data_IF_940398193974
#
_entry.id   IF_940398193974
#
_cell.length_a   1.000
_cell.length_b   1.000
_cell.length_c   1.000
_cell.angle_alpha   90.00
_cell.angle_beta   90.00
_cell.angle_gamma   90.00
#
_symmetry.space_group_name_H-M   'P 1'
#
loop_
_entity.id
_entity.type
_entity.pdbx_description
1 polymer ?
#
# COMPACT_ATOMS: atom_id res chain seq x y z
N UNK A 1 10.56 -9.58 22.40
CA UNK A 1 10.83 -10.19 20.99
C UNK A 1 9.86 -9.46 19.60
N UNK A 2 10.85 -8.91 19.33
CA UNK A 2 10.40 -8.31 17.91
C UNK A 2 10.17 -9.18 17.05
N UNK A 3 8.64 -9.07 15.98
CA UNK A 3 8.10 -9.83 15.08
C UNK A 3 8.58 -9.44 14.01
N UNK A 4 9.32 -8.60 14.15
CA UNK A 4 11.01 -8.20 12.65
C UNK A 4 11.05 -10.08 11.75
N UNK A 5 10.38 -10.91 10.69
CA UNK A 5 10.61 -12.23 10.60
C UNK A 5 11.88 -11.88 9.61
N UNK A 6 13.04 -12.30 10.10
CA UNK A 6 13.93 -12.45 9.25
C UNK A 6 13.61 -13.38 8.01
N UNK A 7 12.68 -13.14 7.24
CA UNK A 7 11.91 -14.33 5.96
C UNK A 7 11.60 -13.68 4.70
N UNK A 8 13.01 -14.48 4.20
CA UNK A 8 12.78 -13.97 2.78
C UNK A 8 11.50 -14.37 1.82
N UNK A 9 10.90 -13.91 0.86
CA UNK A 9 9.90 -14.31 0.15
C UNK A 9 10.47 -15.13 -0.69
N UNK A 10 10.20 -16.07 -0.48
CA UNK A 10 10.75 -17.20 -1.15
C UNK A 10 10.07 -17.52 -2.85
N UNK A 11 10.68 -17.30 -3.58
CA UNK A 11 10.71 -17.95 -4.84
C UNK A 11 9.67 -16.65 -5.62
N UNK A 12 9.33 -15.56 -5.23
CA UNK A 12 8.95 -14.66 -5.93
C UNK A 12 9.93 -13.87 -7.22
N UNK A 13 9.10 -13.97 -8.39
CA UNK A 13 9.87 -13.95 -9.59
C UNK A 13 8.86 -13.11 -10.44
N UNK A 14 9.08 -12.31 -10.80
CA UNK A 14 8.33 -11.73 -12.23
C UNK A 14 7.98 -12.53 -13.40
N UNK A 15 7.77 -12.41 -13.96
CA UNK A 15 6.90 -13.28 -15.36
C UNK A 15 8.62 -13.69 -15.38
N UNK A 16 8.41 -14.53 -16.32
CA UNK A 16 10.02 -15.31 -16.95
C UNK A 16 10.46 -14.45 -17.45
N UNK A 17 9.70 -13.30 -18.66
CA UNK A 17 9.87 -12.60 -19.87
C UNK A 17 10.18 -11.45 -19.41
N UNK A 18 9.48 -10.53 -18.12
CA UNK A 18 9.76 -9.52 -17.40
C UNK A 18 11.03 -9.45 -18.15
N UNK A 19 11.12 -7.94 -18.87
CA UNK A 19 11.95 -7.25 -19.19
C UNK A 19 13.10 -6.78 -17.55
N UNK A 20 14.18 -7.12 -18.03
CA UNK A 20 15.09 -6.75 -16.92
C UNK A 20 15.73 -5.79 -17.11
N UNK A 21 15.50 -4.78 -16.10
CA UNK A 21 16.30 -3.50 -16.21
C UNK A 21 17.55 -3.61 -16.12
N UNK A 22 18.78 -2.66 -16.34
CA UNK A 22 20.46 -3.00 -16.87
C UNK A 22 20.26 -3.14 -15.14
N UNK A 23 19.79 -3.35 -14.18
CA UNK A 23 19.74 -4.00 -12.33
C UNK A 23 20.04 -4.91 -12.55
N UNK A 24 18.85 -5.58 -13.34
CA UNK A 24 18.61 -7.30 -13.30
C UNK A 24 19.80 -7.93 -13.67
N UNK A 25 20.70 -7.75 -14.46
CA UNK A 25 21.50 -8.53 -15.17
C UNK A 25 22.75 -9.14 -13.92
N UNK A 26 22.81 -8.54 -12.34
CA UNK A 26 23.85 -8.68 -11.70
C UNK A 26 23.67 -10.02 -10.71
N UNK A 27 24.29 -10.70 -10.09
CA UNK A 27 23.93 -11.91 -9.27
C UNK A 27 23.20 -11.95 -8.12
N UNK A 28 22.49 -12.90 -7.77
CA UNK A 28 22.21 -12.87 -6.19
C UNK A 28 22.92 -12.38 -5.24
N UNK A 29 22.52 -11.35 -5.05
CA UNK A 29 23.11 -10.52 -3.55
C UNK A 29 21.78 -10.46 -3.15
N UNK A 30 21.84 -11.31 -1.58
CA UNK A 30 21.50 -11.21 -0.55
C UNK A 30 20.76 -9.94 0.03
N UNK A 31 21.50 -8.37 -0.28
CA UNK A 31 20.84 -7.29 0.22
C UNK A 31 19.46 -7.04 -0.43
N UNK A 32 18.61 -6.36 0.59
CA UNK A 32 17.29 -5.38 0.08
C UNK A 32 17.31 -4.76 -0.72
N UNK A 33 18.49 -3.95 -0.69
CA UNK A 33 19.06 -2.96 -1.86
C UNK A 33 19.28 -3.43 -2.90
N UNK A 34 19.13 -3.65 -3.97
CA UNK A 34 19.87 -3.70 -5.50
C UNK A 34 20.84 -2.54 -5.23
N UNK A 35 21.73 -3.53 -6.51
CA UNK A 35 23.47 -2.30 -6.33
C UNK A 35 22.85 -1.47 -7.26
N UNK A 36 21.86 -0.72 -7.79
CA UNK A 36 21.25 0.40 -8.20
C UNK A 36 21.22 1.58 -7.46
N UNK A 37 21.22 1.05 -6.05
CA UNK A 37 20.66 1.72 -4.95
C UNK A 37 19.24 1.94 -5.10
N UNK A 38 18.45 1.13 -5.60
CA UNK A 38 16.99 1.05 -5.89
C UNK A 38 16.49 0.01 -4.74
N UNK A 39 15.25 0.10 -3.79
CA UNK A 39 14.86 -0.72 -3.24
C UNK A 39 13.61 -0.57 -3.67
N UNK A 40 12.54 -1.49 -3.60
CA UNK A 40 10.89 -1.69 -3.58
C UNK A 40 10.42 -2.49 -2.30
N UNK A 41 9.18 -2.09 -2.04
CA UNK A 41 8.58 -3.12 -1.13
C UNK A 41 7.21 -2.52 -0.84
N UNK A 42 6.53 -3.46 -0.31
CA UNK A 42 4.92 -3.96 -0.34
C UNK A 42 5.01 -3.59 0.78
N UNK A 43 3.51 -2.08 1.16
CA UNK A 43 3.04 -1.71 2.52
C UNK A 43 1.86 -2.36 2.25
N UNK A 44 1.69 -3.32 3.53
CA UNK A 44 -0.10 -3.77 3.58
C UNK A 44 -0.90 -3.12 4.90
N UNK A 45 -1.93 -2.67 4.90
CA UNK A 45 -2.77 -2.51 6.23
C UNK A 45 -3.72 -3.06 6.08
N UNK A 46 -4.14 -3.67 7.07
CA UNK A 46 -4.55 -5.07 7.84
C UNK A 46 -6.08 -4.66 8.17
N UNK A 47 -7.18 -4.54 8.51
CA UNK A 47 -7.93 -4.65 9.63
C UNK A 47 -8.44 -5.72 10.63
N UNK A 48 -7.34 -5.92 11.44
CA UNK A 48 -7.56 -6.80 12.35
C UNK A 48 -7.29 -6.17 13.62
N UNK A 49 -8.00 -6.78 14.45
CA UNK A 49 -8.01 -6.28 16.03
C UNK A 49 -6.56 -6.49 17.49
N UNK A 50 -5.87 -7.64 16.65
CA UNK A 50 -4.73 -8.00 17.42
C UNK A 50 -3.35 -8.27 15.95
N UNK A 51 -2.43 -8.36 16.96
CA UNK A 51 -1.45 -8.10 16.08
C UNK A 51 -0.84 -9.84 15.22
N UNK A 52 -1.96 -10.52 14.99
CA UNK A 52 -2.09 -11.37 14.09
C UNK A 52 -1.98 -10.73 12.48
N UNK A 53 -0.98 -10.61 11.87
CA UNK A 53 -0.99 -9.97 10.54
C UNK A 53 -0.18 -10.63 9.16
N UNK A 54 -0.67 -11.69 9.80
CA UNK A 54 -0.06 -12.72 8.55
C UNK A 54 -1.04 -13.40 7.82
N UNK A 55 -1.27 -14.52 7.27
CA UNK A 55 -2.51 -14.84 6.82
C UNK A 55 -3.76 -14.88 7.19
N UNK A 56 -4.76 -14.92 6.88
CA UNK A 56 -6.34 -14.76 7.49
C UNK A 56 -6.84 -13.46 7.48
N UNK A 57 -6.17 -12.37 7.01
CA UNK A 57 -6.58 -11.16 7.05
C UNK A 57 -6.37 -10.48 5.80
N UNK A 58 -7.85 -10.28 5.32
CA UNK A 58 -7.66 -9.24 4.14
C UNK A 58 -6.75 -7.63 4.20
N UNK A 59 -5.68 -7.49 3.11
CA UNK A 59 -5.44 -6.78 3.33
C UNK A 59 -5.74 -5.06 1.76
N UNK A 60 -6.44 -4.06 3.30
CA UNK A 60 -7.58 -3.20 2.42
C UNK A 60 -6.90 -1.94 2.39
N UNK A 61 -5.49 -2.13 2.09
CA UNK A 61 -4.72 -1.11 2.04
C UNK A 61 -3.06 -1.94 1.05
N UNK A 62 -2.24 -1.34 0.07
CA UNK A 62 -1.80 -1.94 -0.67
C UNK A 62 -1.05 -0.94 -1.28
N UNK A 63 0.23 -1.07 -1.24
CA UNK A 63 1.45 0.03 -1.60
C UNK A 63 2.17 -0.73 -2.30
N UNK A 64 2.70 0.22 -3.08
CA UNK A 64 4.00 -0.44 -3.53
C UNK A 64 4.57 0.80 -3.26
N UNK A 65 6.38 0.78 -2.38
CA UNK A 65 6.78 1.58 -2.13
C UNK A 65 8.26 1.67 -2.82
N UNK A 66 9.08 2.57 -3.95
CA UNK A 66 10.41 2.62 -4.49
C UNK A 66 10.93 3.65 -3.77
N UNK A 67 12.41 3.26 -3.36
CA UNK A 67 12.93 4.16 -2.78
C UNK A 67 14.19 3.82 -3.42
N UNK A 68 14.69 5.91 -4.24
CA UNK A 68 15.87 5.71 -4.75
C UNK A 68 17.02 6.10 -4.21
N UNK A 69 17.35 5.22 -3.54
CA UNK A 69 18.86 5.87 -1.91
C UNK A 69 19.74 6.56 -3.12
N UNK A 70 20.25 7.02 -4.37
CA UNK A 70 21.20 7.80 -4.60
C UNK A 70 20.10 9.28 -4.56
N UNK A 71 19.12 8.76 -5.32
CA UNK A 71 18.72 10.58 -5.32
C UNK A 71 17.60 11.07 -4.05
N UNK A 72 17.67 9.93 -3.25
CA UNK A 72 16.67 10.01 -2.03
C UNK A 72 15.44 10.73 -2.01
N UNK A 73 14.66 9.87 -2.80
CA UNK A 73 13.60 10.24 -3.01
C UNK A 73 12.42 9.02 -3.14
N UNK A 74 11.18 9.22 -2.62
CA UNK A 74 10.17 7.97 -2.59
C UNK A 74 9.16 8.24 -3.40
N UNK A 75 8.53 7.54 -4.20
CA UNK A 75 7.57 7.16 -4.71
C UNK A 75 6.42 6.01 -4.39
N UNK A 76 5.38 6.42 -4.29
CA UNK A 76 4.38 5.05 -4.05
C UNK A 76 3.48 5.26 -4.92
N UNK A 77 2.57 3.53 -4.96
CA UNK A 77 1.52 3.47 -5.93
C UNK A 77 0.56 2.17 -4.97
N UNK A 78 -0.11 2.69 -5.10
CA UNK A 78 -1.20 2.37 -4.50
C UNK A 78 -2.71 1.41 -5.21
N UNK A 79 -2.13 0.00 -5.05
CA UNK A 79 -3.23 -1.22 -5.59
C UNK A 79 -4.80 -1.03 -5.20
N UNK A 80 -5.86 -0.92 -5.98
CA UNK A 80 -7.19 -0.94 -5.55
C UNK A 80 -7.34 -2.30 -4.42
N UNK A 81 -8.21 -2.47 -3.46
CA UNK A 81 -8.00 -3.77 -2.67
C UNK A 81 -9.04 -4.64 -3.91
N UNK A 82 -10.49 -3.99 -4.68
CA UNK A 82 -11.09 -4.72 -5.85
C UNK A 82 -10.37 -5.48 -6.66
N UNK A 83 -9.28 -4.84 -7.20
CA UNK A 83 -8.56 -5.19 -8.33
C UNK A 83 -8.31 -6.60 -8.58
N UNK A 84 -8.93 -7.07 -9.61
CA UNK A 84 -8.86 -8.54 -9.74
C UNK A 84 -7.53 -8.96 -10.46
N UNK A 85 -7.17 -10.10 -9.59
CA UNK A 85 -5.62 -10.50 -10.35
C UNK A 85 -5.22 -12.03 -10.28
N UNK A 86 -4.71 -12.74 -11.13
CA UNK A 86 -4.34 -14.08 -10.62
C UNK A 86 -3.86 -14.38 -9.35
N UNK A 87 -3.36 -14.91 -8.47
CA UNK A 87 -3.45 -15.75 -7.52
C UNK A 87 -3.28 -17.17 -7.40
N UNK A 88 -1.65 -17.23 -7.19
CA UNK A 88 -1.26 -18.56 -6.94
C UNK A 88 -2.36 -19.29 -6.13
N UNK A 89 -2.69 -20.51 -7.02
CA UNK A 89 -3.31 -22.07 -6.33
C UNK A 89 -4.96 -20.93 -6.19
N UNK A 90 -5.36 -19.76 -6.13
CA UNK A 90 -6.26 -19.83 -6.01
C UNK A 90 -7.10 -18.95 -7.50
N UNK A 91 -6.48 -19.11 -8.36
CA UNK A 91 -7.17 -18.13 -9.44
C UNK A 91 -7.53 -16.60 -10.04
N UNK A 92 -8.60 -16.14 -10.55
CA UNK A 92 -8.52 -14.91 -10.60
C UNK A 92 -9.52 -14.46 -9.51
N UNK A 93 -8.96 -13.46 -8.87
CA UNK A 93 -9.95 -13.31 -7.54
C UNK A 93 -9.54 -11.21 -6.87
N UNK A 94 -10.30 -10.65 -5.68
CA UNK A 94 -9.69 -9.29 -5.65
C UNK A 94 -8.23 -9.84 -5.10
N UNK A 95 -7.45 -8.97 -5.07
CA UNK A 95 -6.22 -8.69 -4.79
C UNK A 95 -5.46 -8.93 -3.11
N UNK A 96 -6.58 -7.99 -2.80
CA UNK A 96 -7.15 -8.01 -1.41
C UNK A 96 -6.98 -9.19 -0.65
N UNK A 97 -7.74 -10.91 -1.41
CA UNK A 97 -7.86 -11.87 -1.10
C UNK A 97 -6.69 -12.93 -1.07
N UNK A 98 -5.30 -12.04 -1.59
CA UNK A 98 -4.17 -13.16 -1.86
C UNK A 98 -3.46 -12.93 -0.23
N UNK A 99 -3.31 -11.41 0.55
CA UNK A 99 -3.28 -11.75 1.80
C UNK A 99 -3.98 -12.50 3.05
N UNK A 100 -4.99 -12.38 3.01
CA UNK A 100 -6.02 -13.54 3.39
C UNK A 100 -5.50 -14.88 3.59
N UNK A 101 -5.27 -15.15 2.17
CA UNK A 101 -5.13 -17.14 1.41
C UNK A 101 -3.51 -17.59 2.18
N UNK A 102 -2.37 -16.40 2.09
CA UNK A 102 -0.91 -16.82 2.21
C UNK A 102 -0.07 -15.52 2.79
N UNK A 103 -0.90 -14.53 3.15
CA UNK A 103 0.02 -13.78 4.02
C UNK A 103 0.47 -12.98 3.05
N UNK A 104 1.68 -11.86 3.39
CA UNK A 104 2.34 -10.90 2.87
C UNK A 104 3.03 -11.77 1.32
N UNK A 105 3.29 -12.67 1.90
CA UNK A 105 4.06 -13.48 1.00
C UNK A 105 3.75 -13.84 -0.63
N UNK A 106 2.10 -14.17 -0.62
CA UNK A 106 1.57 -14.34 -1.38
C UNK A 106 1.04 -13.06 -1.85
N UNK A 107 0.89 -11.98 -1.25
CA UNK A 107 0.27 -10.93 -1.67
C UNK A 107 1.36 -10.39 -2.55
N UNK A 108 2.72 -10.26 -1.88
CA UNK A 108 4.31 -9.86 -2.70
C UNK A 108 3.94 -10.71 -4.12
N UNK A 109 3.87 -12.38 -3.99
CA UNK A 109 3.95 -12.86 -4.94
C UNK A 109 2.95 -12.42 -5.88
N UNK A 110 1.48 -12.60 -5.65
CA UNK A 110 0.65 -11.63 -6.75
C UNK A 110 1.17 -10.36 -7.59
N UNK A 111 1.31 -9.20 -6.86
CA UNK A 111 1.71 -8.46 -7.21
C UNK A 111 2.65 -8.24 -8.21
N UNK A 112 4.02 -9.74 -7.65
CA UNK A 112 5.40 -9.21 -8.73
C UNK A 112 4.61 -9.95 -9.70
N UNK A 113 3.66 -10.98 -10.26
CA UNK A 113 3.68 -11.99 -11.06
C UNK A 113 2.35 -11.26 -12.18
N UNK A 114 1.54 -10.42 -11.88
CA UNK A 114 0.88 -9.83 -12.58
C UNK A 114 0.90 -7.92 -12.78
N UNK A 115 2.17 -7.99 -12.40
CA UNK A 115 2.58 -6.09 -12.45
C UNK A 115 3.98 -6.27 -13.18
N UNK A 116 5.07 -7.39 -13.34
CA UNK A 116 6.34 -7.75 -13.26
C UNK A 116 7.32 -6.69 -12.69
N UNK A 117 6.60 -6.62 -11.05
CA UNK A 117 7.48 -6.51 -10.31
C UNK A 117 8.19 -7.08 -9.47
N UNK A 118 9.34 -7.01 -8.80
CA UNK A 118 10.88 -7.80 -8.31
C UNK A 118 10.63 -7.15 -6.44
N UNK A 119 9.34 -6.93 -5.67
CA UNK A 119 9.19 -7.07 -4.53
C UNK A 119 9.79 -7.96 -3.98
N UNK A 120 11.04 -7.73 -2.95
CA UNK A 120 11.54 -8.47 -1.77
C UNK A 120 11.26 -8.47 -0.34
N UNK A 121 10.66 -7.40 -0.23
CA UNK A 121 10.23 -6.84 1.06
C UNK A 121 8.82 -6.55 1.32
N UNK A 122 8.77 -6.84 2.71
CA UNK A 122 6.70 -6.22 2.96
C UNK A 122 7.12 -6.15 4.11
N UNK A 123 6.53 -4.99 4.21
CA UNK A 123 5.70 -4.36 5.59
C UNK A 123 4.10 -4.46 5.72
N UNK A 124 3.42 -5.31 6.82
CA UNK A 124 1.86 -5.57 7.12
C UNK A 124 2.10 -4.57 8.59
N UNK A 125 1.06 -3.87 8.39
CA UNK A 125 0.24 -3.26 9.69
C UNK A 125 -0.76 -3.16 9.87
N UNK A 126 -1.95 -3.36 11.20
CA UNK A 126 -3.03 -2.93 10.93
C UNK A 126 -3.66 -1.74 11.45
N UNK A 127 -4.49 -1.07 11.51
CA UNK A 127 -5.07 0.70 11.30
C UNK A 127 -4.23 0.61 12.96
N UNK A 128 -4.55 0.09 14.04
CA UNK A 128 -4.51 0.20 15.18
C UNK A 128 -3.32 0.75 15.54
N UNK A 129 -1.87 0.06 14.91
CA UNK A 129 -0.22 0.43 15.11
C UNK A 129 -0.38 1.82 13.84
N UNK A 130 -1.35 2.14 13.32
CA UNK A 130 -1.08 3.29 12.44
C UNK A 130 -1.54 4.39 13.74
N UNK A 131 -2.56 4.52 14.12
CA UNK A 131 -2.94 5.14 15.11
C UNK A 131 -1.72 5.25 16.22
N UNK A 132 -1.28 4.16 16.68
CA UNK A 132 -0.03 4.66 17.54
C UNK A 132 1.13 5.10 16.78
N UNK A 133 1.55 4.84 15.20
CA UNK A 133 2.21 5.57 14.98
C UNK A 133 2.22 7.31 14.56
N UNK A 134 1.20 7.58 14.11
CA UNK A 134 0.47 9.16 14.54
C UNK A 134 0.72 9.96 15.84
N UNK A 135 0.03 8.89 16.64
CA UNK A 135 0.21 9.95 18.33
C UNK A 135 2.44 9.62 18.42
N UNK A 136 2.91 9.16 18.10
CA UNK A 136 4.19 8.79 18.47
C UNK A 136 4.96 10.03 17.36
N UNK A 137 4.49 10.31 16.31
CA UNK A 137 5.20 11.61 15.97
C UNK A 137 4.44 12.62 16.11
N UNK A 138 3.29 12.88 16.85
CA UNK A 138 2.77 13.86 17.72
C UNK A 138 1.18 14.20 16.99
N UNK A 139 0.73 13.62 16.32
CA UNK A 139 -0.20 14.07 15.36
C UNK A 139 0.08 14.72 13.43
N UNK A 140 -0.85 14.63 12.98
CA UNK A 140 -0.63 15.10 11.29
C UNK A 140 -1.33 16.40 11.45
N UNK A 141 -1.07 17.34 10.82
CA UNK A 141 -2.06 18.45 10.23
C UNK A 141 -2.55 17.98 8.98
N UNK A 142 -4.00 18.03 9.18
CA UNK A 142 -5.28 18.04 7.47
C UNK A 142 -6.00 18.83 7.64
N UNK A 143 -6.43 18.87 6.53
CA UNK A 143 -7.47 20.22 5.94
C UNK A 143 -8.17 18.44 5.83
N UNK A 144 -9.60 18.63 6.85
CA UNK A 144 -10.80 17.90 6.28
C UNK A 144 -12.18 19.19 5.84
N UNK A 145 -12.62 18.63 4.48
CA UNK A 145 -13.23 19.43 4.29
C UNK A 145 -14.95 19.13 4.82
N UNK A 146 -15.83 19.87 3.91
CA UNK A 146 -17.23 19.45 4.66
C UNK A 146 -17.67 18.15 4.46
N UNK A 147 -17.73 17.90 3.42
CA UNK A 147 -18.32 16.53 3.15
C UNK A 147 -17.68 15.18 4.43
N UNK A 148 -16.34 15.56 4.12
CA UNK A 148 -15.43 14.56 5.09
C UNK A 148 -15.65 14.65 6.78
N UNK A 149 -16.00 15.78 7.29
CA UNK A 149 -16.89 16.64 8.21
C UNK A 149 -18.07 15.86 8.55
N UNK A 150 -18.85 15.78 7.47
CA UNK A 150 -20.19 14.94 7.77
C UNK A 150 -20.19 13.38 8.09
N UNK A 151 -19.19 12.68 8.01
CA UNK A 151 -19.34 11.30 8.27
C UNK A 151 -18.11 10.90 9.18
N UNK A 152 -16.96 11.88 9.34
CA UNK A 152 -15.92 11.29 10.18
C UNK A 152 -16.28 10.93 11.47
N UNK A 153 -17.11 11.40 12.15
CA UNK A 153 -17.36 11.24 13.16
C UNK A 153 -17.84 10.09 13.92
N UNK A 154 -18.36 9.55 13.33
CA UNK A 154 -18.91 7.68 13.00
C UNK A 154 -18.09 7.23 13.04
N UNK A 155 -16.83 7.38 12.41
CA UNK A 155 -15.20 6.63 11.74
C UNK A 155 -14.79 6.48 13.63
N UNK A 156 -14.52 7.80 13.81
CA UNK A 156 -13.80 8.29 14.86
C UNK A 156 -14.95 7.50 16.36
N UNK A 157 -15.46 7.38 16.56
CA UNK A 157 -16.64 6.37 17.47
C UNK A 157 -16.07 5.13 17.13
N UNK A 158 -16.07 4.66 16.20
CA UNK A 158 -15.63 3.22 15.95
C UNK A 158 -13.83 2.82 16.43
N UNK A 159 -13.45 3.70 16.13
CA UNK A 159 -11.94 3.40 16.09
C UNK A 159 -11.54 4.01 17.73
N UNK A 160 -12.57 4.68 18.26
CA UNK A 160 -12.51 5.12 19.60
C UNK A 160 -12.66 3.60 20.12
N UNK A 161 -13.91 3.09 20.07
CA UNK A 161 -14.02 1.81 20.92
C UNK A 161 -12.97 1.17 20.65
N UNK A 162 -12.05 0.55 19.42
CA UNK A 162 -11.52 -0.15 18.98
C UNK A 162 -10.13 0.33 19.83
N UNK A 163 -9.58 1.35 19.98
CA UNK A 163 -8.37 1.50 20.28
C UNK A 163 -8.43 1.79 22.40
N UNK A 164 -9.72 2.19 22.68
CA UNK A 164 -9.76 2.47 23.89
C UNK A 164 -9.54 3.99 24.25
N UNK A 165 -9.66 5.09 23.01
CA UNK A 165 -9.62 6.19 23.39
C UNK A 165 -10.94 7.20 23.21
N UNK A 166 -11.07 8.44 23.89
CA UNK A 166 -12.01 9.19 24.01
C UNK A 166 -11.74 10.66 22.98
N UNK A 167 -11.17 10.63 21.75
CA UNK A 167 -10.44 11.31 20.57
C UNK A 167 -11.96 12.20 20.34
N UNK A 168 -11.94 13.40 20.30
CA UNK A 168 -12.66 14.41 20.09
C UNK A 168 -13.38 14.34 18.72
N UNK A 169 -14.33 14.70 18.27
CA UNK A 169 -15.49 14.83 16.76
C UNK A 169 -15.25 16.00 16.43
N UNK A 170 -15.00 15.77 15.10
CA UNK A 170 -14.96 16.92 13.93
C UNK A 170 -16.23 17.50 13.45
N UNK A 171 -16.52 18.34 13.70
CA UNK A 171 -17.88 18.63 13.28
C UNK A 171 -18.26 20.25 12.20
N UNK A 172 -16.88 20.47 11.87
CA UNK A 172 -16.58 21.62 10.66
C UNK A 172 -15.85 21.00 9.94
N UNK A 173 -16.07 21.47 8.68
CA UNK A 173 -14.65 21.85 7.86
C UNK A 173 -13.36 22.54 8.50
N UNK A 174 -12.35 22.40 8.22
CA UNK A 174 -11.09 23.42 8.91
C UNK A 174 -9.65 22.46 8.82
N UNK A 175 -9.00 23.19 9.41
CA UNK A 175 -7.72 22.54 9.32
C UNK A 175 -7.00 22.16 10.94
N UNK A 176 -7.17 20.60 10.79
CA UNK A 176 -6.48 20.09 12.25
C UNK A 176 -5.42 19.50 12.80
N UNK A 177 -4.99 19.28 13.43
CA UNK A 177 -4.09 18.49 14.17
C UNK A 177 -4.55 17.17 14.39
N UNK A 178 -4.76 16.21 13.76
CA UNK A 178 -5.31 14.69 13.83
C UNK A 178 -4.26 13.91 15.05
N UNK A 179 -5.12 13.21 16.15
CA UNK A 179 -4.58 12.21 16.88
C UNK A 179 -4.53 11.00 15.93
N UNK A 180 -4.23 9.88 16.77
CA UNK A 180 -3.90 8.75 15.72
C UNK A 180 -5.52 8.09 15.70
N UNK A 181 -5.96 7.95 16.41
CA UNK A 181 -7.41 7.72 15.82
C UNK A 181 -8.35 8.82 15.07
N UNK A 182 -8.51 9.85 14.81
CA UNK A 182 -8.53 10.82 14.40
C UNK A 182 -7.79 11.00 12.87
N UNK A 183 -6.74 10.38 12.62
CA UNK A 183 -6.37 10.38 11.67
C UNK A 183 -6.52 8.93 11.04
N UNK A 184 -6.56 8.06 11.99
CA UNK A 184 -7.27 6.41 11.13
C UNK A 184 -8.65 6.28 10.88
N UNK A 185 -9.77 7.42 11.87
CA UNK A 185 -10.45 7.43 11.10
C UNK A 185 -10.93 8.30 9.79
N UNK A 186 -9.99 8.75 9.63
CA UNK A 186 -9.76 10.07 8.41
C UNK A 186 -9.64 9.00 7.17
N UNK A 187 -8.45 7.77 7.60
CA UNK A 187 -8.16 6.80 6.17
C UNK A 187 -9.08 6.37 6.26
N UNK A 188 -10.19 6.13 6.85
CA UNK A 188 -10.91 4.86 7.06
C UNK A 188 -12.47 5.38 5.70
N UNK A 189 -12.73 6.69 5.72
CA UNK A 189 -13.29 7.12 5.20
C UNK A 189 -13.77 6.84 3.37
N UNK A 190 -15.08 6.17 3.62
CA UNK A 190 -15.35 5.93 2.04
C UNK A 190 -17.00 6.28 1.38
N UNK A 191 -17.28 6.99 2.59
CA UNK A 191 -18.88 7.60 1.71
C UNK A 191 -19.20 8.91 1.46
N UNK A 192 -18.07 9.11 0.47
CA UNK A 192 -18.27 10.10 0.17
C UNK A 192 -17.91 10.16 -1.68
N UNK A 193 -17.84 11.26 -2.46
CA UNK A 193 -17.56 10.92 -3.68
C UNK A 193 -16.03 10.42 -4.05
N UNK A 194 -16.35 9.74 -4.99
CA UNK A 194 -14.95 8.89 -5.12
C UNK A 194 -14.62 7.49 -4.78
N UNK A 195 -15.62 7.26 -3.14
CA UNK A 195 -15.37 6.02 -2.72
C UNK A 195 -13.89 5.84 -2.65
N UNK A 196 -13.60 4.54 -2.86
CA UNK A 196 -12.12 3.70 -2.10
C UNK A 196 -10.99 4.15 -2.79
N UNK A 197 -11.41 4.72 -4.23
CA UNK A 197 -10.30 6.13 -5.00
C UNK A 197 -10.11 6.78 -3.74
N UNK A 198 -10.73 7.75 -3.18
CA UNK A 198 -10.85 8.32 -2.22
C UNK A 198 -10.25 8.22 -1.09
N UNK A 199 -10.32 6.93 -0.63
CA UNK A 199 -10.07 6.21 0.36
C UNK A 199 -8.49 6.14 0.29
N UNK A 200 -7.97 5.34 -0.60
CA UNK A 200 -6.40 5.27 -1.34
C UNK A 200 -5.81 6.48 -1.14
N UNK A 201 -6.62 7.60 -1.59
CA UNK A 201 -5.82 8.89 -1.41
C UNK A 201 -5.80 9.21 -0.15
N UNK A 202 -6.69 9.01 0.76
CA UNK A 202 -6.73 9.57 2.25
C UNK A 202 -5.32 8.81 2.82
N UNK A 203 -5.15 7.19 2.52
CA UNK A 203 -4.25 6.43 2.90
C UNK A 203 -2.74 6.99 3.16
N UNK A 204 -2.79 6.90 1.53
CA UNK A 204 -1.47 8.00 0.92
C UNK A 204 -0.92 9.26 1.41
N UNK A 205 -2.13 10.16 1.96
CA UNK A 205 -1.85 11.04 2.30
C UNK A 205 -1.38 11.18 4.15
N UNK A 206 -2.53 9.90 4.97
CA UNK A 206 -1.88 9.75 5.99
C UNK A 206 -0.13 9.44 5.94
N UNK A 207 -0.06 8.55 5.21
CA UNK A 207 1.47 7.89 5.51
C UNK A 207 2.57 9.27 5.00
N UNK A 208 2.14 9.96 4.13
CA UNK A 208 3.01 11.22 3.86
C UNK A 208 3.32 12.12 4.60
N UNK A 209 2.22 12.49 5.17
CA UNK A 209 2.39 13.69 6.24
C UNK A 209 2.54 13.09 7.81
N UNK A 210 2.69 11.34 8.21
CA UNK A 210 3.31 10.77 9.32
C UNK A 210 5.19 10.80 9.01
N UNK A 211 4.99 10.52 7.55
CA UNK A 211 6.70 10.92 7.17
C UNK A 211 7.49 12.03 7.49
N UNK A 212 6.50 13.29 6.88
CA UNK A 212 7.09 14.83 6.83
C UNK A 212 7.04 14.84 8.29
N UNK A 213 6.04 14.37 9.52
CA UNK A 213 5.84 14.35 10.84
C UNK A 213 7.75 13.98 11.27
N UNK A 214 7.54 12.53 11.02
CA UNK A 214 8.80 11.96 11.38
C UNK A 214 10.22 12.51 11.07
N UNK A 215 10.61 13.28 10.04
CA UNK A 215 11.58 13.56 9.43
C UNK A 215 11.86 15.11 10.88
N UNK A 216 11.60 15.40 10.94
CA UNK A 216 10.89 16.70 11.84
C UNK A 216 11.64 15.89 13.41
N UNK A 217 11.47 14.66 13.69
CA UNK A 217 12.01 13.93 15.07
C UNK A 217 13.28 13.96 15.13
N UNK A 218 14.01 14.44 16.42
CA UNK A 218 15.06 13.80 17.05
C UNK A 218 16.06 12.39 16.27
N UNK A 219 16.97 12.03 16.46
CA UNK A 219 17.48 10.40 16.22
C UNK A 219 17.01 9.94 17.66
N UNK A 220 17.37 10.28 18.82
CA UNK A 220 16.46 9.40 20.15
C UNK A 220 15.19 8.90 19.59
N UNK A 221 14.50 9.81 19.33
CA UNK A 221 12.83 9.82 19.69
C UNK A 221 12.64 9.27 18.25
N UNK A 222 13.00 8.90 16.89
CA UNK A 222 12.95 7.84 16.10
C UNK A 222 13.31 6.34 16.61
N UNK A 223 14.49 6.09 17.10
CA UNK A 223 15.24 4.94 17.62
C UNK A 223 13.85 4.47 19.04
N UNK A 224 13.21 5.61 19.47
CA UNK A 224 12.48 5.13 20.57
C UNK A 224 11.46 4.58 19.68
N UNK A 225 10.55 5.27 18.67
CA UNK A 225 9.37 5.14 18.21
C UNK A 225 9.79 3.33 17.42
N UNK A 226 10.74 2.93 17.02
CA UNK A 226 10.95 2.15 15.95
C UNK A 226 10.72 0.79 17.16
N UNK A 227 11.69 0.83 18.41
CA UNK A 227 11.97 0.30 19.40
C UNK A 227 10.27 -0.52 19.67
N UNK A 228 9.65 1.01 20.25
CA UNK A 228 8.14 1.02 20.64
C UNK A 228 7.03 0.25 19.85
N UNK A 229 7.37 -0.06 18.25
CA UNK A 229 6.34 -0.32 17.58
C UNK A 229 6.91 -1.46 16.35
N UNK A 230 8.08 -1.84 16.72
CA UNK A 230 8.65 -2.73 16.20
C UNK A 230 7.56 -4.16 16.06
N UNK A 231 7.41 -4.94 17.39
CA UNK A 231 6.81 -5.62 17.81
C UNK A 231 5.17 -5.71 17.22
N UNK A 232 4.64 -4.81 16.50
CA UNK A 232 3.46 -4.68 16.25
C UNK A 232 2.95 -4.82 14.81
N UNK A 233 4.35 -4.88 14.06
CA UNK A 233 4.56 -4.82 12.23
C UNK A 233 5.01 -6.46 12.09
N UNK A 234 4.25 -7.01 11.06
CA UNK A 234 4.82 -7.39 10.49
C UNK A 234 5.97 -7.60 9.41
N UNK A 235 6.93 -7.62 9.27
CA UNK A 235 7.67 -7.16 8.16
C UNK A 235 9.33 -8.51 7.96
N UNK A 236 9.74 -8.66 6.94
CA UNK A 236 11.01 -9.65 6.44
C UNK A 236 12.10 -8.12 6.85
N UNK A 237 11.98 -7.40 6.80
CA UNK A 237 13.56 -6.42 7.63
C UNK A 237 13.56 -6.67 8.71
N UNK A 238 15.08 -6.92 9.21
CA UNK A 238 15.67 -6.72 10.24
C UNK A 238 15.69 -5.27 11.07
N UNK A 239 16.08 -5.43 12.30
CA UNK A 239 15.48 -4.21 12.76
C UNK A 239 16.75 -3.13 12.91
N UNK A 240 17.85 -3.65 12.73
CA UNK A 240 19.10 -2.76 12.11
C UNK A 240 18.77 -2.38 10.09
N UNK A 241 18.07 -2.59 9.59
CA UNK A 241 17.51 -1.95 8.95
C UNK A 241 16.92 -1.18 8.69
N UNK A 242 15.66 -1.36 9.33
CA UNK A 242 14.60 -0.52 9.73
C UNK A 242 15.07 1.10 9.89
N UNK A 243 15.63 0.65 11.23
CA UNK A 243 16.87 1.80 11.94
C UNK A 243 17.77 2.57 11.43
N UNK A 244 18.71 1.81 9.96
CA UNK A 244 19.57 3.03 9.42
C UNK A 244 18.38 3.70 8.32
N UNK A 245 17.16 2.89 8.10
CA UNK A 245 16.42 3.97 7.37
C UNK A 245 15.68 5.06 8.02
N UNK A 246 15.23 5.01 9.53
CA UNK A 246 14.75 6.53 10.42
C UNK A 246 15.86 6.91 10.38
N UNK A 247 17.27 6.88 10.93
CA UNK A 247 18.21 7.49 11.18
C UNK A 247 18.11 8.73 9.96
N UNK A 248 18.44 8.10 8.56
CA UNK A 248 18.34 8.72 7.42
C UNK A 248 17.00 9.22 6.90
N UNK A 249 16.10 9.49 7.47
CA UNK A 249 14.92 9.83 6.84
C UNK A 249 14.86 11.06 6.38
N UNK A 250 15.12 12.01 7.07
CA UNK A 250 15.59 13.59 6.81
C UNK A 250 15.74 13.92 5.98
N UNK A 251 16.98 12.90 4.65
CA UNK A 251 17.56 13.54 4.05
C UNK A 251 16.37 12.84 2.46
N UNK A 252 14.82 12.28 2.59
CA UNK A 252 14.70 11.97 1.59
C UNK A 252 13.57 12.39 1.58
N UNK A 253 12.86 12.56 0.18
CA UNK A 253 11.51 13.31 0.10
C UNK A 253 10.66 12.31 -0.38
N UNK A 254 9.27 12.56 -0.56
CA UNK A 254 8.33 11.85 -1.00
C UNK A 254 7.88 12.49 -2.50
N UNK A 255 8.06 11.79 -3.71
CA UNK A 255 8.27 12.81 -4.54
C UNK A 255 6.87 13.07 -5.53
N UNK A 256 6.22 11.63 -5.58
CA UNK A 256 4.71 11.90 -6.02
C UNK A 256 3.99 10.44 -5.63
N UNK A 257 2.80 10.32 -5.69
CA UNK A 257 1.57 9.39 -5.52
C UNK A 257 1.09 8.95 -6.06
N UNK A 258 0.32 8.12 -6.60
CA UNK A 258 -0.56 7.24 -7.59
C UNK A 258 -1.52 6.40 -7.45
N UNK A 259 -2.51 5.89 -8.33
CA UNK A 259 -3.30 4.72 -7.57
C UNK A 259 -3.63 3.80 -8.93
N UNK A 260 -3.66 2.79 -8.85
CA UNK A 260 -4.03 1.85 -10.31
C UNK A 260 -5.10 0.71 -9.64
N UNK A 261 -6.02 -0.13 -10.43
CA UNK A 261 -5.90 0.31 -11.66
C UNK A 261 -6.74 2.25 -12.48
N UNK A 262 -5.81 2.51 -13.15
CA UNK A 262 -6.94 3.93 -13.54
C UNK A 262 -7.92 4.11 -14.80
N UNK A 263 -7.93 2.79 -15.39
CA UNK A 263 -8.69 2.53 -15.92
C UNK A 263 -9.71 1.01 -16.21
N UNK A 264 -10.37 0.36 -15.69
CA UNK A 264 -11.63 -1.00 -15.26
C UNK A 264 -12.60 -0.69 -15.51
N UNK A 265 -13.21 -2.13 -15.71
CA UNK A 265 -14.45 -2.59 -14.97
C UNK A 265 -14.77 -2.52 -14.09
N UNK A 266 -15.82 -1.87 -13.38
CA UNK A 266 -16.14 -1.61 -12.33
C UNK A 266 -17.74 -2.82 -12.34
N UNK A 267 -17.91 -3.93 -11.53
CA UNK A 267 -18.58 -5.02 -11.50
C UNK A 267 -19.06 -6.18 -10.98
N UNK A 268 -19.99 -6.48 -11.20
CA UNK A 268 -19.79 -8.03 -10.48
C UNK A 268 -19.62 -9.06 -11.64
N UNK A 269 -18.85 -10.11 -10.49
CA UNK A 269 -18.17 -11.30 -12.00
C UNK A 269 -18.46 -12.01 -10.73
N UNK A 270 -18.86 -13.15 -11.36
CA UNK A 270 -19.32 -14.43 -10.41
C UNK A 270 -19.91 -14.31 -8.63
N UNK A 271 -20.44 -13.19 -8.92
CA UNK A 271 -21.40 -12.98 -8.07
C UNK A 271 -20.65 -11.20 -6.68
N UNK A 272 -19.41 -11.52 -7.26
CA UNK A 272 -19.05 -10.48 -6.28
C UNK A 272 -18.22 -9.29 -7.33
N UNK A 273 -18.42 -7.96 -6.55
CA UNK A 273 -18.32 -6.53 -7.35
C UNK A 273 -16.25 -6.80 -7.08
N UNK A 274 -15.88 -6.64 -8.76
CA UNK A 274 -14.32 -6.46 -8.64
C UNK A 274 -14.26 -5.04 -9.65
N UNK A 275 -12.93 -4.86 -9.54
CA UNK A 275 -12.25 -4.12 -10.48
C UNK A 275 -11.34 -4.58 -11.31
N UNK A 276 -11.77 -4.81 -12.64
CA UNK A 276 -10.87 -5.27 -13.64
C UNK A 276 -10.32 -4.53 -14.81
N UNK A 277 -9.23 -4.36 -14.61
CA UNK A 277 -8.29 -3.58 -15.08
C UNK A 277 -8.35 -3.90 -16.51
N UNK A 278 -8.77 -2.94 -17.47
CA UNK A 278 -8.55 -2.60 -18.80
C UNK A 278 -7.68 -2.14 -19.16
N UNK A 279 -6.30 -2.50 -19.73
CA UNK A 279 -6.20 -3.36 -19.41
C UNK A 279 -5.21 -4.39 -18.37
N UNK A 280 -4.50 -5.66 -18.15
CA UNK A 280 -3.72 -5.22 -16.73
C UNK A 280 -2.14 -5.32 -17.58
N UNK A 281 -2.40 -5.43 -18.81
CA UNK A 281 -0.55 -5.16 -19.33
C UNK A 281 -0.63 -3.40 -19.44
N UNK A 282 -1.47 -3.03 -19.64
CA UNK A 282 -1.95 -1.31 -19.50
C UNK A 282 -1.52 -1.05 -18.20
N UNK A 283 -1.82 -1.68 -17.29
CA UNK A 283 -1.97 -1.43 -15.88
C UNK A 283 -0.37 -1.49 -15.34
N UNK A 284 0.42 -2.67 -16.01
CA UNK A 284 1.71 -3.06 -15.65
C UNK A 284 2.61 -1.49 -16.31
N UNK A 285 1.94 -1.68 -17.55
CA UNK A 285 2.78 -0.69 -18.28
C UNK A 285 3.23 0.56 -17.46
N UNK A 286 1.63 1.15 -17.33
CA UNK A 286 1.70 2.41 -16.03
C UNK A 286 2.44 2.39 -14.93
N UNK A 287 2.53 1.22 -13.78
CA UNK A 287 3.12 1.22 -12.69
C UNK A 287 4.50 1.42 -12.77
N UNK A 288 4.96 0.49 -14.09
CA UNK A 288 6.49 0.36 -14.41
C UNK A 288 7.20 2.14 -14.51
N UNK A 289 6.04 2.74 -16.05
CA UNK A 289 6.38 4.11 -15.85
C UNK A 289 6.22 5.20 -14.83
N UNK A 290 5.23 5.04 -13.95
CA UNK A 290 5.29 6.12 -12.55
C UNK A 290 6.64 5.58 -11.58
N UNK A 291 6.78 4.29 -11.19
CA UNK A 291 7.97 4.11 -10.78
C UNK A 291 8.75 4.33 -10.89
N UNK A 292 9.63 3.84 -12.13
CA UNK A 292 10.53 3.93 -12.81
C UNK A 292 11.07 4.99 -14.00
N UNK A 293 9.96 5.56 -14.54
CA UNK A 293 10.39 6.67 -15.59
C UNK A 293 10.03 5.73 -16.60
N UNK A 294 10.38 5.85 -18.02
CA UNK A 294 10.58 5.61 -19.35
C UNK A 294 11.91 4.55 -19.57
N UNK A 295 11.41 3.63 -19.49
CA UNK A 295 12.36 2.44 -19.13
C UNK A 295 12.41 1.39 -20.42
N UNK A 296 11.50 1.31 -21.43
CA UNK A 296 11.25 0.94 -22.39
C UNK A 296 10.27 -0.42 -21.87
N UNK A 297 9.89 -0.36 -20.49
CA UNK A 297 9.45 -1.88 -20.13
C UNK A 297 8.11 -2.17 -21.25
N UNK A 298 8.23 -3.64 -21.49
CA UNK A 298 7.00 -4.51 -22.05
C UNK A 298 6.51 -5.12 -21.43
N UNK A 299 5.16 -5.66 -21.21
CA UNK A 299 4.67 -6.46 -20.49
C UNK A 299 5.54 -8.31 -21.13
N UNK A 300 5.39 -8.50 -19.90
CA UNK A 300 6.22 -10.54 -20.11
C UNK A 300 4.91 -11.13 -21.04
N UNK A 301 4.97 -12.40 -21.04
CA UNK A 301 4.36 -13.44 -21.68
C UNK A 301 3.51 -13.47 -20.46
N UNK A 302 3.80 -13.85 -19.31
CA UNK A 302 2.85 -14.07 -17.93
C UNK A 302 1.86 -12.78 -17.95
N UNK A 303 2.03 -11.46 -17.66
CA UNK A 303 1.42 -10.63 -17.47
C UNK A 303 0.32 -10.67 -18.90
N UNK A 304 1.08 -10.56 -20.36
CA UNK A 304 -0.28 -10.87 -21.37
C UNK A 304 -0.73 -12.09 -21.11
N UNK A 305 -1.03 -12.81 -20.09
CA UNK A 305 -1.66 -14.21 -20.40
C UNK A 305 -2.58 -13.70 -18.80
N UNK A 306 -1.96 -13.46 -18.26
CA UNK A 306 -3.41 -12.78 -17.71
C UNK A 306 -4.04 -11.53 -17.63
N UNK A 307 -3.97 -11.00 -18.60
CA UNK A 307 -4.68 -9.68 -19.23
C UNK A 307 -5.64 -10.23 -20.10
N UNK A 308 -5.31 -11.09 -20.95
CA UNK A 308 -6.27 -11.98 -21.80
C UNK A 308 -7.42 -12.38 -21.08
N UNK A 309 -7.02 -13.11 -20.15
CA UNK A 309 -7.76 -13.94 -19.46
C UNK A 309 -8.95 -13.04 -18.12
N UNK A 310 -8.35 -11.62 -18.35
CA UNK A 310 -9.27 -10.97 -17.30
C UNK A 310 -9.87 -10.25 -18.70
N UNK A 311 -9.40 -9.57 -19.41
CA UNK A 311 -10.31 -9.14 -20.60
C UNK A 311 -11.32 -10.36 -21.04
N UNK A 312 -11.60 -11.26 -20.93
CA UNK A 312 -12.46 -12.33 -21.16
C UNK A 312 -13.73 -12.27 -20.43
N UNK A 313 -13.29 -11.50 -19.24
CA UNK A 313 -14.28 -11.63 -17.63
C UNK A 313 -14.88 -10.16 -17.88
N UNK A 314 -14.58 -8.87 -18.85
CA UNK A 314 -15.00 -8.09 -18.57
C UNK A 314 -16.38 -8.04 -20.03
N UNK A 315 -17.34 -7.51 -19.51
CA UNK A 315 -19.19 -7.33 -19.94
C UNK A 315 -19.27 -5.87 -19.82
N UNK A 316 -19.27 -4.52 -20.47
CA UNK A 316 -19.87 -3.48 -20.28
C UNK A 316 -19.01 -2.48 -19.91
N UNK A 317 -19.51 -1.19 -19.72
CA UNK A 317 -18.39 0.38 -19.93
C UNK A 317 -17.45 -0.24 -18.95
N UNK A 318 -16.51 0.46 -19.14
CA UNK A 318 -15.21 1.16 -18.39
C UNK A 318 -15.49 2.10 -17.25
N UNK A 319 -14.67 1.80 -16.49
CA UNK A 319 -15.01 3.29 -15.45
C UNK A 319 -13.67 3.50 -15.58
N UNK A 320 -13.38 4.81 -15.29
CA UNK A 320 -11.75 5.71 -14.81
C UNK A 320 -11.85 6.49 -13.34
N UNK A 321 -10.98 6.68 -13.16
CA UNK A 321 -10.63 7.61 -11.81
C UNK A 321 -11.65 9.15 -12.18
N UNK A 322 -11.94 9.67 -13.28
CA UNK A 322 -13.15 10.40 -13.26
C UNK A 322 -14.26 10.38 -13.45
N UNK A 323 -14.50 9.60 -13.33
CA UNK A 323 -15.84 8.70 -13.20
C UNK A 323 -16.21 8.31 -11.34
N UNK A 324 -16.82 9.49 -11.06
CA UNK A 324 -16.84 8.90 -9.38
C UNK A 324 -17.86 8.24 -9.63
N UNK A 325 -18.75 7.65 -10.18
CA UNK A 325 -19.36 6.49 -9.65
C UNK A 325 -19.05 5.35 -9.19
N UNK A 326 -18.15 5.34 -8.84
CA UNK A 326 -18.15 3.69 -8.51
C UNK A 326 -18.94 3.27 -7.54
N UNK A 327 -19.28 2.30 -8.13
CA UNK A 327 -20.91 1.41 -7.52
C UNK A 327 -20.59 1.63 -5.90
N UNK A 328 -22.76 2.00 -5.36
CA UNK A 328 -22.62 1.98 -4.01
C UNK A 328 -22.69 -0.11 -3.33
#
# INVERSE_FOLDING_TARGET
SSNVKNKEVKGIKPGTEAVKTKADTQTEDDSTTDKSGIEEFALFGVDSRSDQLDKGTRSDSIMVVRVDHDAKKIRMVSIFRDCMMNIDGHGYQKVTHAHAFGGPELAVDTLNKNLDLDIKNYVTVNFNTVGEIVDEVGGIVQDIDASEAKVINGYIDEVNKVRGTSSSHIDSAGTYTLDGTQAVAYSRIRYTAGGDYKRAERQRTVLFKVFESAKQMNTAAKIKMVSDLIGHVNTNYNTDEILSVFKNLADYTVEDSTAYPQVFYGGKVDGAWVEVPTTLADMATGVHQFLEGDTGYTPSATVNEYSSALSGKVSGPNNDLTNTNFGD
#
